data_IF_824132218873
#
_entry.id   IF_824132218873
#
_cell.length_a   1.000
_cell.length_b   1.000
_cell.length_c   1.000
_cell.angle_alpha   90.00
_cell.angle_beta   90.00
_cell.angle_gamma   90.00
#
_symmetry.space_group_name_H-M   'P 1'
#
loop_
_entity.id
_entity.type
_entity.pdbx_description
1 polymer ?
#
# COMPACT_ATOMS: atom_id res chain seq x y z
N UNK A 1 11.33 -7.41 -6.63
CA UNK A 1 10.34 -6.95 -6.54
C UNK A 1 9.37 -6.54 -7.56
N UNK A 2 8.13 -7.10 -7.09
CA UNK A 2 7.24 -7.45 -8.45
C UNK A 2 7.21 -5.94 -8.71
N UNK A 3 6.47 -5.57 -9.95
CA UNK A 3 6.31 -4.59 -10.42
C UNK A 3 4.52 -4.94 -11.26
N UNK A 4 3.60 -4.47 -9.90
CA UNK A 4 2.39 -4.06 -10.39
C UNK A 4 2.60 -3.12 -11.85
N UNK A 5 1.95 -3.23 -13.10
CA UNK A 5 2.15 -2.63 -14.07
C UNK A 5 1.79 -0.94 -13.23
N UNK A 6 2.24 0.24 -12.76
CA UNK A 6 2.20 0.63 -11.83
C UNK A 6 1.85 1.95 -12.58
N UNK A 7 1.11 2.12 -13.66
CA UNK A 7 0.15 3.25 -14.13
C UNK A 7 -1.07 3.25 -14.18
N UNK A 8 -1.57 2.02 -14.17
CA UNK A 8 -3.01 1.68 -13.73
C UNK A 8 -3.43 2.18 -12.18
N UNK A 9 -2.57 1.41 -11.06
CA UNK A 9 -2.77 1.90 -9.77
C UNK A 9 -2.43 3.25 -9.37
N UNK A 10 -1.34 3.91 -9.91
CA UNK A 10 -1.05 5.47 -9.82
C UNK A 10 -2.39 6.33 -10.01
N UNK A 11 -2.95 5.99 -11.34
CA UNK A 11 -4.31 6.84 -11.89
C UNK A 11 -5.59 6.64 -10.92
N UNK A 12 -5.12 5.62 -10.27
CA UNK A 12 -6.67 5.21 -9.36
C UNK A 12 -5.83 6.03 -7.42
N UNK A 13 -4.93 6.00 -7.66
CA UNK A 13 -4.48 6.39 -6.47
C UNK A 13 -4.66 8.35 -6.52
N UNK A 14 -4.28 8.50 -7.86
CA UNK A 14 -4.58 9.72 -7.93
C UNK A 14 -6.03 10.65 -8.01
N UNK A 15 -7.08 9.82 -8.43
CA UNK A 15 -8.39 10.26 -8.34
C UNK A 15 -9.01 10.33 -6.86
N UNK A 16 -8.13 8.92 -5.89
CA UNK A 16 -9.02 9.05 -4.70
C UNK A 16 -8.77 10.08 -4.16
N UNK A 17 -7.50 10.46 -4.18
CA UNK A 17 -6.74 11.62 -3.67
C UNK A 17 -7.18 12.69 -3.61
N UNK A 18 -7.09 13.10 -5.24
CA UNK A 18 -7.65 14.56 -5.69
C UNK A 18 -9.27 14.80 -5.32
N UNK A 19 -10.04 13.45 -5.21
CA UNK A 19 -11.41 13.30 -4.76
C UNK A 19 -11.43 13.82 -3.43
N UNK A 20 -10.68 13.46 -2.42
CA UNK A 20 -10.56 13.78 -0.94
C UNK A 20 -10.17 14.57 -0.46
N UNK A 21 -9.24 15.60 -1.21
CA UNK A 21 -9.06 17.25 -1.47
C UNK A 21 -10.11 18.04 -1.95
N UNK A 22 -10.74 17.81 -2.94
CA UNK A 22 -12.60 18.12 -3.29
C UNK A 22 -13.27 18.19 -2.16
N UNK A 23 -13.32 17.23 -1.30
CA UNK A 23 -14.54 16.81 -0.27
C UNK A 23 -13.57 17.64 1.10
N UNK A 24 -12.29 18.23 1.28
CA UNK A 24 -11.48 18.19 2.52
C UNK A 24 -11.00 20.00 2.29
N UNK A 25 -10.82 20.43 1.17
CA UNK A 25 -10.74 21.61 0.49
C UNK A 25 -8.71 21.26 0.61
N UNK A 26 -8.34 20.53 1.50
CA UNK A 26 -7.02 20.63 1.95
C UNK A 26 -6.34 19.73 1.52
N UNK A 27 -4.87 19.12 1.40
CA UNK A 27 -4.20 17.84 1.55
C UNK A 27 -3.67 17.61 2.94
N UNK A 28 -3.18 18.98 3.57
CA UNK A 28 -3.28 18.74 5.39
C UNK A 28 -4.40 17.81 5.91
N UNK A 29 -5.54 18.52 5.41
CA UNK A 29 -6.25 17.80 5.61
C UNK A 29 -6.94 16.43 5.99
N UNK A 30 -6.42 15.77 4.74
CA UNK A 30 -6.46 14.37 4.09
C UNK A 30 -5.43 13.94 5.00
N UNK A 31 -4.30 13.75 4.87
CA UNK A 31 -3.09 13.58 5.36
C UNK A 31 -3.13 13.11 7.30
N UNK A 32 -3.77 14.54 7.56
CA UNK A 32 -4.21 14.23 9.24
C UNK A 32 -5.26 13.38 9.51
N UNK A 33 -5.92 12.73 8.46
CA UNK A 33 -7.35 11.87 8.72
C UNK A 33 -6.56 10.40 8.19
N UNK A 34 -5.79 10.03 7.03
CA UNK A 34 -5.05 9.06 7.29
C UNK A 34 -3.79 8.43 7.23
N UNK A 35 -3.55 9.06 8.25
CA UNK A 35 -1.81 9.27 9.36
C UNK A 35 -0.42 9.81 8.24
N UNK A 36 -0.87 10.57 7.26
CA UNK A 36 0.53 10.59 6.57
C UNK A 36 1.22 12.35 6.37
N UNK A 37 1.58 12.85 5.32
CA UNK A 37 1.79 14.48 5.30
C UNK A 37 1.25 14.72 4.08
N UNK A 38 0.37 16.15 4.07
CA UNK A 38 0.36 16.91 3.42
C UNK A 38 0.95 16.66 1.81
N UNK A 39 2.42 16.59 1.66
CA UNK A 39 3.07 17.00 0.61
C UNK A 39 3.09 15.23 0.15
N UNK A 40 3.04 14.35 0.76
CA UNK A 40 2.77 12.58 0.30
C UNK A 40 1.60 12.93 -0.29
N UNK A 41 1.00 13.33 0.17
CA UNK A 41 -1.11 13.65 -0.32
C UNK A 41 -0.79 13.75 -1.56
N UNK A 42 -0.03 15.60 -1.70
CA UNK A 42 -0.06 16.16 -2.86
C UNK A 42 0.41 14.69 -4.00
N UNK A 43 1.33 15.16 -3.94
CA UNK A 43 2.46 14.24 -5.04
C UNK A 43 1.38 12.71 -5.57
N UNK A 44 0.95 12.21 -4.62
CA UNK A 44 0.39 11.33 -5.05
C UNK A 44 -0.88 12.12 -5.82
N UNK A 45 -1.48 12.57 -5.44
CA UNK A 45 -2.61 12.83 -6.27
C UNK A 45 -2.13 13.72 -7.63
N UNK A 46 -0.97 14.21 -7.62
CA UNK A 46 -0.53 14.47 -8.94
C UNK A 46 0.02 12.99 -9.77
N UNK A 47 0.10 12.00 -9.17
CA UNK A 47 0.47 10.86 -9.80
C UNK A 47 1.86 10.91 -10.09
N UNK A 48 2.92 11.45 -9.20
CA UNK A 48 4.97 11.71 -9.11
C UNK A 48 4.82 10.52 -8.31
N UNK A 49 4.15 9.92 -7.09
CA UNK A 49 4.31 9.36 -6.18
C UNK A 49 3.59 8.56 -6.33
N UNK A 50 4.20 7.33 -5.66
CA UNK A 50 2.41 6.12 -5.17
C UNK A 50 2.44 5.90 -3.70
N UNK A 51 1.24 5.88 -3.00
CA UNK A 51 0.80 5.28 -1.84
C UNK A 51 0.93 3.97 -1.30
N UNK A 52 1.75 3.88 -0.70
CA UNK A 52 1.16 2.68 0.18
C UNK A 52 0.05 1.94 0.42
N UNK A 53 -0.25 0.37 0.08
CA UNK A 53 -1.54 0.09 -0.23
C UNK A 53 -1.98 0.41 0.97
N UNK A 54 -1.69 0.35 2.78
CA UNK A 54 -2.88 0.84 3.83
C UNK A 54 -2.84 2.69 3.58
N UNK A 55 -1.97 3.09 2.94
CA UNK A 55 -2.66 4.53 2.94
C UNK A 55 -3.32 5.45 1.94
N UNK A 56 -3.38 4.19 0.46
CA UNK A 56 -4.19 4.71 -0.20
C UNK A 56 -5.98 3.45 -0.06
N UNK A 57 -6.38 2.72 1.52
CA UNK A 57 -7.23 2.03 1.90
C UNK A 57 -7.41 3.25 2.57
N UNK A 58 -6.51 3.44 3.40
CA UNK A 58 -7.48 4.76 4.82
C UNK A 58 -7.78 5.86 3.68
N UNK A 59 -6.94 6.13 2.45
CA UNK A 59 -8.21 7.79 2.18
C UNK A 59 -9.20 7.03 1.46
N UNK A 60 -9.23 5.46 1.01
CA UNK A 60 -10.42 5.40 0.39
C UNK A 60 -11.81 5.22 1.22
N UNK A 61 -10.99 4.65 2.33
CA UNK A 61 -11.96 4.58 3.25
C UNK A 61 -12.28 5.54 3.85
N UNK A 62 -12.41 6.64 3.69
CA UNK A 62 -12.71 8.06 4.07
C UNK A 62 -13.95 8.52 3.25
N UNK A 63 -13.20 8.88 2.01
CA UNK A 63 -13.99 8.82 0.86
C UNK A 63 -14.95 8.00 -0.04
N UNK A 64 -15.02 7.17 0.25
CA UNK A 64 -15.60 6.14 -0.32
C UNK A 64 -17.52 6.54 -0.45
N UNK A 65 -17.99 6.77 0.95
CA UNK A 65 -19.50 7.63 1.08
C UNK A 65 -19.86 8.53 0.45
N UNK A 66 -18.79 9.15 -0.30
CA UNK A 66 -18.25 10.56 -0.95
C UNK A 66 -18.04 10.32 -2.98
N UNK A 67 -17.42 8.94 -3.46
CA UNK A 67 -17.13 8.51 -4.38
C UNK A 67 -18.36 8.77 -5.37
N UNK A 68 -18.35 9.12 -6.48
CA UNK A 68 -19.33 8.44 -7.85
C UNK A 68 -18.76 7.29 -7.98
N UNK A 69 -20.26 6.75 -8.16
CA UNK A 69 -20.71 4.95 -8.39
C UNK A 69 -19.82 4.68 -9.08
N UNK A 70 -19.50 5.65 -10.39
CA UNK A 70 -18.26 5.33 -11.63
C UNK A 70 -17.24 4.77 -11.11
N UNK A 71 -16.25 5.38 -10.03
CA UNK A 71 -15.54 5.56 -9.78
C UNK A 71 -15.32 4.70 -8.71
N UNK A 72 -16.31 4.46 -8.08
CA UNK A 72 -16.73 3.17 -7.17
C UNK A 72 -16.32 1.70 -7.64
N UNK A 73 -17.58 1.66 -9.02
CA UNK A 73 -17.08 0.44 -9.78
C UNK A 73 -15.79 0.16 -10.56
N UNK A 74 -15.36 1.32 -10.62
CA UNK A 74 -13.57 1.51 -11.17
C UNK A 74 -12.75 1.39 -10.20
N UNK A 75 -12.89 1.48 -9.08
CA UNK A 75 -11.90 0.75 -8.11
C UNK A 75 -12.34 -0.73 -7.73
N UNK A 76 -13.46 -0.90 -7.45
CA UNK A 76 -13.77 -2.47 -7.45
C UNK A 76 -13.40 -3.05 -8.56
N UNK A 77 -13.66 -3.00 -9.88
CA UNK A 77 -13.19 -3.77 -10.98
C UNK A 77 -11.64 -3.48 -10.50
N UNK A 78 -11.15 -2.73 -10.63
CA UNK A 78 -9.71 -2.56 -10.79
C UNK A 78 -8.82 -3.65 -9.60
N UNK A 79 -9.51 -2.99 -8.36
CA UNK A 79 -9.24 -3.61 -7.23
C UNK A 79 -9.35 -4.77 -6.82
N UNK A 80 -9.99 -5.91 -8.06
CA UNK A 80 -9.82 -6.93 -7.43
C UNK A 80 -9.05 -7.84 -8.56
N UNK A 81 -8.79 -6.83 -9.27
CA UNK A 81 -7.68 -7.50 -10.35
C UNK A 81 -6.32 -7.40 -9.33
N UNK A 82 -6.11 -5.94 -8.88
CA UNK A 82 -4.89 -6.58 -7.39
C UNK A 82 -5.21 -7.17 -6.63
N UNK A 83 -5.78 -7.63 -5.88
CA UNK A 83 -6.46 -8.63 -4.69
C UNK A 83 -6.23 -9.95 -5.56
N UNK A 84 -6.20 -10.66 -6.59
CA UNK A 84 -6.69 -11.43 -7.58
C UNK A 84 -4.79 -11.94 -7.64
N UNK A 85 -4.02 -10.68 -8.07
CA UNK A 85 -2.61 -10.74 -8.45
C UNK A 85 -2.03 -10.74 -6.92
N UNK A 86 -2.23 -10.32 -5.70
CA UNK A 86 -1.51 -10.33 -4.57
C UNK A 86 -2.15 -11.38 -4.02
N UNK A 87 -2.79 -12.53 -4.02
CA UNK A 87 -3.02 -14.02 -4.06
C UNK A 87 -2.01 -14.91 -4.14
N UNK A 88 -1.74 -14.73 -5.40
CA UNK A 88 -0.96 -15.51 -6.53
C UNK A 88 1.09 -15.36 -5.97
N UNK A 89 0.74 -13.90 -5.59
CA UNK A 89 2.37 -13.23 -5.00
C UNK A 89 2.67 -14.23 -3.45
N UNK A 90 1.72 -13.72 -2.81
CA UNK A 90 1.37 -13.69 -1.09
C UNK A 90 2.32 -15.47 -1.10
N UNK A 91 1.11 -16.47 -2.09
CA UNK A 91 1.51 -17.52 -2.23
C UNK A 91 3.14 -17.57 -2.26
N UNK A 92 3.53 -17.06 -3.63
CA UNK A 92 4.88 -17.35 -3.93
C UNK A 92 5.87 -16.96 -2.83
N UNK A 93 5.79 -15.67 -1.74
CA UNK A 93 6.39 -15.50 -0.85
C UNK A 93 6.33 -16.30 0.53
N UNK A 94 5.10 -16.72 0.74
CA UNK A 94 5.24 -18.18 2.01
C UNK A 94 6.26 -19.51 1.45
N UNK A 95 5.87 -19.32 -0.04
CA UNK A 95 6.74 -20.73 -0.03
C UNK A 95 8.28 -20.40 -0.18
N UNK A 96 8.85 -19.49 0.43
CA UNK A 96 10.48 -18.61 0.28
C UNK A 96 10.95 -18.63 1.94
N UNK A 97 9.30 -18.39 2.98
CA UNK A 97 9.82 -18.78 4.29
C UNK A 97 10.10 -20.40 5.09
N UNK A 98 10.07 -20.71 4.11
CA UNK A 98 9.73 -22.87 4.33
C UNK A 98 11.12 -23.30 4.26
N UNK A 99 12.12 -22.30 4.20
CA UNK A 99 13.76 -23.25 4.19
C UNK A 99 14.23 -22.94 5.32
N UNK A 100 13.79 -22.65 6.58
CA UNK A 100 14.40 -22.85 7.79
C UNK A 100 14.05 -24.19 8.52
N UNK A 101 14.84 -25.47 8.25
CA UNK A 101 14.83 -26.54 9.28
C UNK A 101 15.15 -25.80 10.72
N UNK A 102 14.30 -25.74 11.83
CA UNK A 102 14.43 -25.84 12.71
C UNK A 102 14.19 -26.92 13.54
N UNK A 103 15.20 -27.75 13.28
CA UNK A 103 15.56 -28.83 14.49
C UNK A 103 16.83 -29.08 14.44
N UNK A 104 17.87 -28.64 15.59
CA UNK A 104 19.03 -29.11 16.11
C UNK A 104 20.14 -28.10 16.23
N UNK A 105 19.87 -28.22 17.87
CA UNK A 105 21.03 -27.63 18.79
C UNK A 105 22.19 -26.59 18.38
N UNK A 106 21.81 -25.78 19.17
CA UNK A 106 23.10 -25.41 20.37
C UNK A 106 23.52 -26.55 21.46
N UNK A 107 24.89 -26.75 21.76
CA UNK A 107 25.57 -25.89 22.54
C UNK A 107 27.19 -25.60 22.02
N UNK A 108 27.95 -23.95 22.16
CA UNK A 108 29.13 -24.34 22.64
C UNK A 108 29.56 -22.94 22.05
N UNK A 109 29.82 -22.15 22.92
CA UNK A 109 30.32 -20.84 23.54
C UNK A 109 32.26 -21.36 23.47
N UNK A 110 32.53 -20.15 22.38
CA UNK A 110 33.63 -19.74 23.70
C UNK A 110 34.02 -18.34 22.93
N UNK A 111 33.71 -17.92 23.89
CA UNK A 111 34.64 -16.91 24.92
C UNK A 111 35.04 -15.99 24.11
N UNK A 112 35.10 -14.93 24.32
CA UNK A 112 35.69 -13.45 24.12
C UNK A 112 37.47 -13.53 24.04
N UNK A 113 38.08 -13.85 23.15
CA UNK A 113 39.74 -13.64 23.33
C UNK A 113 40.10 -12.40 22.82
N UNK A 114 40.44 -11.22 24.26
CA UNK A 114 41.30 -10.21 24.39
C UNK A 114 42.64 -10.53 23.57
N UNK A 115 43.30 -9.73 22.85
CA UNK A 115 44.39 -9.27 21.84
C UNK A 115 44.48 -9.73 20.56
#
# INVERSE_FOLDING_TARGET
MMRLETKEYAGMAAEVFQSAYVKYGSFEEVALKIGTTGHHVSDVAKGVSQPTVPIFFACLAEVAPWLPKEVMECIQKEGKKILAQKKTEDAARAAKEDGCPSVGCLPGRPEEAHA
#
